data_IF_121508847562
#
_entry.id   IF_121508847562
#
_cell.length_a   1.000
_cell.length_b   1.000
_cell.length_c   1.000
_cell.angle_alpha   90.00
_cell.angle_beta   90.00
_cell.angle_gamma   90.00
#
_symmetry.space_group_name_H-M   'P 1'
#
loop_
_entity.id
_entity.type
_entity.pdbx_description
1 polymer ?
#
# COMPACT_ATOMS: atom_id res chain seq x y z
N UNK A 1 1.15 -51.71 5.09
CA UNK A 1 1.24 -51.60 6.66
C UNK A 1 0.78 -50.53 6.48
N UNK A 2 -0.75 -49.75 6.02
CA UNK A 2 -1.56 -48.91 6.20
C UNK A 2 -1.66 -48.13 7.54
N UNK A 3 -1.28 -46.77 7.63
CA UNK A 3 -1.64 -46.03 8.67
C UNK A 3 -2.62 -45.01 8.18
N UNK A 4 -3.61 -44.60 7.80
CA UNK A 4 -4.62 -43.17 7.46
C UNK A 4 -5.24 -42.58 8.85
N UNK A 5 -4.61 -41.33 8.54
CA UNK A 5 -5.36 -40.60 10.53
C UNK A 5 -5.88 -39.24 9.29
N UNK A 6 -6.97 -39.24 9.21
CA UNK A 6 -7.76 -38.20 9.12
C UNK A 6 -7.27 -36.69 8.70
N UNK A 7 -8.19 -35.83 8.22
CA UNK A 7 -7.96 -34.75 8.16
C UNK A 7 -7.89 -33.76 9.21
N UNK A 8 -7.75 -32.77 9.49
CA UNK A 8 -8.35 -31.53 9.96
C UNK A 8 -7.61 -30.42 8.84
N UNK A 9 -8.29 -29.77 8.08
CA UNK A 9 -8.62 -28.79 7.59
C UNK A 9 -8.29 -27.42 8.45
N UNK A 10 -7.24 -27.34 8.74
CA UNK A 10 -6.29 -26.21 9.60
C UNK A 10 -6.42 -25.41 8.67
N UNK A 11 -7.31 -24.60 7.94
CA UNK A 11 -7.41 -23.40 7.33
C UNK A 11 -6.19 -22.29 7.98
N UNK A 12 -5.27 -22.05 8.17
CA UNK A 12 -3.57 -21.01 8.07
C UNK A 12 -4.77 -20.06 8.37
N UNK A 13 -4.68 -18.66 8.96
CA UNK A 13 -5.39 -17.63 8.74
C UNK A 13 -4.04 -16.73 7.71
N UNK A 14 -5.28 -16.75 6.79
CA UNK A 14 -4.78 -16.08 5.36
C UNK A 14 -4.12 -14.21 6.11
N UNK A 15 -2.80 -14.85 5.95
CA UNK A 15 -1.87 -13.99 6.85
C UNK A 15 -2.13 -12.40 5.74
N UNK A 16 -2.81 -11.70 6.42
CA UNK A 16 -3.67 -10.40 5.27
C UNK A 16 -2.20 -9.55 4.89
N UNK A 17 -1.73 -10.22 3.46
CA UNK A 17 -0.46 -9.61 3.54
C UNK A 17 -0.65 -7.96 3.38
N UNK A 18 -0.06 -7.40 4.29
CA UNK A 18 -0.05 -5.73 4.53
C UNK A 18 1.29 -5.47 2.89
N UNK A 19 0.34 -5.12 2.02
CA UNK A 19 1.54 -4.30 1.25
C UNK A 19 1.91 -3.71 1.58
N UNK A 20 3.24 -3.44 2.05
CA UNK A 20 4.30 -2.87 2.03
C UNK A 20 3.83 -1.35 1.40
N UNK A 21 3.55 -0.27 2.09
CA UNK A 21 3.34 0.55 1.37
C UNK A 21 4.50 1.33 0.98
N UNK A 22 5.35 1.45 -0.16
CA UNK A 22 5.75 1.94 -0.89
C UNK A 22 6.66 3.16 0.20
N UNK A 23 7.08 3.24 0.81
CA UNK A 23 7.37 4.93 1.33
C UNK A 23 7.36 6.15 0.40
N UNK A 24 6.51 6.71 0.36
CA UNK A 24 6.04 7.89 -0.30
C UNK A 24 6.75 9.45 -0.30
N UNK A 25 7.52 9.09 0.67
CA UNK A 25 8.64 10.24 1.61
C UNK A 25 9.12 10.86 0.90
N UNK A 26 9.75 11.54 0.32
CA UNK A 26 10.64 12.33 -0.26
C UNK A 26 11.66 13.62 0.71
N UNK A 27 12.37 12.58 1.57
CA UNK A 27 13.11 13.92 2.02
C UNK A 27 13.66 14.72 1.37
N UNK A 28 12.93 16.33 2.21
CA UNK A 28 13.63 17.61 1.84
C UNK A 28 14.04 18.52 3.04
N UNK A 29 15.19 19.04 3.13
CA UNK A 29 15.63 19.56 4.51
C UNK A 29 15.18 21.11 4.82
N UNK A 30 15.02 20.72 5.79
CA UNK A 30 14.22 22.12 6.42
C UNK A 30 12.50 22.38 5.73
N UNK A 31 11.70 21.08 5.48
CA UNK A 31 10.38 21.31 4.69
C UNK A 31 9.74 20.07 5.58
N UNK A 32 8.80 20.83 6.14
CA UNK A 32 8.18 19.46 7.39
C UNK A 32 6.51 19.58 5.69
N UNK A 33 6.48 18.03 6.03
CA UNK A 33 5.01 17.89 4.90
C UNK A 33 5.52 17.13 3.38
N UNK A 34 6.43 17.25 3.53
CA UNK A 34 7.24 17.27 1.91
C UNK A 34 6.47 16.00 1.02
N UNK A 35 5.41 16.10 -0.20
CA UNK A 35 4.97 14.82 -0.52
C UNK A 35 4.21 15.31 -2.23
N UNK A 36 4.48 14.13 -2.51
CA UNK A 36 3.56 14.53 -3.93
C UNK A 36 2.15 14.20 -3.96
N UNK A 37 1.43 15.32 -4.68
CA UNK A 37 -0.10 15.50 -4.54
C UNK A 37 -0.77 14.55 -5.61
N UNK A 38 -0.35 13.48 -6.48
CA UNK A 38 -0.62 13.00 -7.44
C UNK A 38 -1.82 12.06 -6.90
N UNK A 39 -3.23 11.65 -7.79
CA UNK A 39 -4.11 10.89 -7.57
C UNK A 39 -5.02 11.77 -7.08
N UNK A 40 -4.78 13.15 -6.12
CA UNK A 40 -5.78 13.62 -6.04
C UNK A 40 -6.93 14.53 -7.00
N UNK A 41 -8.18 14.21 -6.54
CA UNK A 41 -9.25 14.75 -7.66
C UNK A 41 -9.09 16.31 -7.51
N UNK A 42 -9.58 17.05 -8.43
CA UNK A 42 -9.25 18.43 -8.98
C UNK A 42 -10.74 18.49 -9.17
N UNK A 43 -11.25 20.13 -8.96
CA UNK A 43 -12.47 20.40 -8.67
C UNK A 43 -13.11 20.38 -10.31
N UNK A 44 -12.67 19.87 -11.03
CA UNK A 44 -13.43 19.50 -12.47
C UNK A 44 -12.82 17.92 -12.52
N UNK A 45 -13.17 17.12 -11.71
CA UNK A 45 -13.44 15.90 -11.57
C UNK A 45 -12.05 14.94 -11.83
N UNK A 46 -10.97 15.56 -12.53
CA UNK A 46 -9.72 14.85 -12.90
C UNK A 46 -8.60 14.72 -11.97
N UNK A 47 -7.78 13.98 -11.85
CA UNK A 47 -6.91 13.28 -11.11
C UNK A 47 -5.22 14.17 -11.47
N UNK A 48 -4.90 14.44 -10.55
CA UNK A 48 -3.23 15.22 -10.60
C UNK A 48 -2.16 14.07 -11.10
N UNK A 49 -1.53 14.25 -12.12
CA UNK A 49 -0.25 13.32 -12.05
C UNK A 49 0.25 13.26 -11.31
N UNK A 50 1.09 12.04 -11.13
CA UNK A 50 2.06 11.93 -10.48
C UNK A 50 3.25 12.67 -10.82
N UNK A 51 4.43 12.77 -9.56
CA UNK A 51 5.34 13.62 -9.82
C UNK A 51 5.50 14.95 -10.96
N UNK A 52 4.54 15.42 -10.66
CA UNK A 52 4.14 16.82 -11.25
C UNK A 52 4.24 18.10 -10.41
N UNK A 53 3.62 17.74 -9.16
CA UNK A 53 3.70 18.69 -7.74
C UNK A 53 3.60 18.22 -7.15
N UNK A 54 4.46 19.04 -6.13
CA UNK A 54 4.63 18.28 -4.55
C UNK A 54 4.38 19.84 -4.06
N UNK A 55 4.09 19.44 -2.43
CA UNK A 55 3.90 20.18 -1.64
C UNK A 55 4.13 20.22 -0.03
#
# INVERSE_FOLDING_TARGET
MAYAHAGTDTAEPSTNQFHAISDRQIRLDGQSNFRDIGGYVTSDGKTVKWRQVFR
#
